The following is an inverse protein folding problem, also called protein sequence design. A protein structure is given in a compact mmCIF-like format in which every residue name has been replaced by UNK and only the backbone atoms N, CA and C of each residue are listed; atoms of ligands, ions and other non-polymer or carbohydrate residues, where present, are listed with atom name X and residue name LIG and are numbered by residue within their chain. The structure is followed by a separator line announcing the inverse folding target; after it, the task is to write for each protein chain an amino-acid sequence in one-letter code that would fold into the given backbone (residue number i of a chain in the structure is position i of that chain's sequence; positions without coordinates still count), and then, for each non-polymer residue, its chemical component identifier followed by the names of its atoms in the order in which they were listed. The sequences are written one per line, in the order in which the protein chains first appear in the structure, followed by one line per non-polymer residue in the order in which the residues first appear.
data_IF_308145710320
#
_entry.id   IF_308145710320
#
_cell.length_a   1.000
_cell.length_b   1.000
_cell.length_c   1.000
_cell.angle_alpha   90.00
_cell.angle_beta   90.00
_cell.angle_gamma   90.00
#
_symmetry.space_group_name_H-M   'P 1'
#
loop_
_entity.id
_entity.type
_entity.pdbx_description
1 polymer ?
#
# COMPACT_ATOMS: atom_id res chain seq x y z
N UNK A 1 10.37 -19.78 -15.44
CA UNK A 1 9.95 -18.59 -15.57
C UNK A 1 10.07 -17.70 -14.29
N UNK A 2 10.55 -16.47 -14.06
CA UNK A 2 10.59 -15.50 -12.97
C UNK A 2 9.19 -14.07 -12.91
N UNK A 3 8.85 -14.12 -11.39
CA UNK A 3 7.35 -13.40 -11.71
C UNK A 3 7.83 -12.24 -10.42
N UNK A 4 8.05 -10.86 -10.73
CA UNK A 4 7.54 -9.65 -10.32
C UNK A 4 6.60 -9.36 -9.32
N UNK A 5 6.61 -9.77 -7.97
CA UNK A 5 5.36 -10.18 -6.99
C UNK A 5 5.48 -9.14 -5.87
N UNK A 6 4.79 -8.97 -4.98
CA UNK A 6 4.46 -7.83 -3.88
C UNK A 6 3.02 -8.39 -3.30
N UNK A 7 3.21 -8.04 -2.22
CA UNK A 7 1.78 -9.11 -1.19
C UNK A 7 1.55 -7.34 -0.53
N UNK A 8 0.13 -6.97 -0.85
CA UNK A 8 -0.30 -6.29 -0.40
C UNK A 8 -2.05 -6.45 0.49
N UNK A 9 -2.65 -5.36 0.90
CA UNK A 9 -3.86 -5.15 1.35
C UNK A 9 -4.80 -4.75 0.28
N UNK A 10 -5.90 -5.12 -0.57
CA UNK A 10 -6.17 -4.16 -1.47
C UNK A 10 -7.32 -2.98 -0.21
N UNK A 11 -7.70 -1.97 -0.96
CA UNK A 11 -8.64 -0.42 -0.25
C UNK A 11 -10.22 -1.26 -0.38
N UNK A 12 -11.19 -0.69 0.03
CA UNK A 12 -12.21 -0.79 -0.28
C UNK A 12 -12.90 0.15 -0.96
N UNK A 13 -14.05 0.20 -1.67
CA UNK A 13 -14.54 1.20 -2.49
C UNK A 13 -14.91 2.68 -1.71
N UNK A 14 -15.25 2.83 -0.62
CA UNK A 14 -15.52 3.69 0.30
C UNK A 14 -13.79 4.24 0.17
N UNK A 15 -13.27 3.73 0.71
CA UNK A 15 -11.78 4.86 0.98
C UNK A 15 -11.24 4.82 -0.87
N UNK A 16 -11.70 4.14 -1.26
CA UNK A 16 -11.18 4.65 -2.56
C UNK A 16 -11.84 5.72 -3.67
N UNK A 17 -13.13 6.05 -3.27
CA UNK A 17 -13.54 6.99 -3.84
C UNK A 17 -13.28 8.61 -3.17
N UNK A 18 -12.94 8.18 -1.88
CA UNK A 18 -12.05 9.27 -0.89
C UNK A 18 -10.75 9.48 -1.60
N UNK A 19 -10.06 8.71 -2.03
CA UNK A 19 -8.88 9.07 -2.30
C UNK A 19 -8.95 9.77 -3.83
N UNK A 20 -10.08 9.20 -4.39
CA UNK A 20 -10.09 9.86 -5.42
C UNK A 20 -10.77 11.24 -5.91
N UNK A 21 -11.29 11.41 -4.55
CA UNK A 21 -11.43 13.17 -4.47
C UNK A 21 -10.27 14.06 -4.21
N UNK A 22 -9.59 13.53 -3.18
CA UNK A 22 -8.68 14.19 -2.68
C UNK A 22 -7.44 14.15 -4.13
N UNK A 23 -7.39 13.06 -5.14
CA UNK A 23 -6.12 12.75 -5.75
C UNK A 23 -6.79 14.07 -6.91
N UNK A 24 -8.21 14.41 -7.09
CA UNK A 24 -8.48 15.47 -7.86
C UNK A 24 -8.15 16.47 -7.47
N UNK A 25 -8.02 16.73 -6.21
CA UNK A 25 -7.66 18.14 -4.98
C UNK A 25 -6.18 18.14 -5.76
N UNK A 26 -5.14 17.22 -5.56
CA UNK A 26 -4.38 17.72 -5.19
C UNK A 26 -3.53 17.59 -6.77
N UNK A 27 -4.10 16.72 -7.96
CA UNK A 27 -3.88 17.37 -9.51
C UNK A 27 -4.08 18.73 -9.84
N UNK A 28 -5.02 19.51 -9.53
CA UNK A 28 -5.26 20.78 -9.74
C UNK A 28 -4.48 21.38 -9.27
N UNK A 29 -3.31 21.37 -8.15
CA UNK A 29 -2.11 22.04 -8.41
C UNK A 29 -1.25 22.38 -9.34
N UNK A 30 -1.30 21.47 -10.35
CA UNK A 30 -0.72 21.08 -11.52
C UNK A 30 0.79 20.87 -11.21
N UNK A 31 1.30 20.49 -10.01
CA UNK A 31 2.76 19.77 -9.27
C UNK A 31 3.19 18.52 -10.43
N UNK A 32 4.04 18.47 -10.64
CA UNK A 32 4.46 17.34 -11.57
C UNK A 32 4.85 15.65 -10.70
N UNK A 33 3.79 15.11 -10.51
CA UNK A 33 3.86 14.12 -9.85
C UNK A 33 3.33 12.93 -10.48
N UNK A 34 3.94 11.48 -10.88
CA UNK A 34 3.23 10.74 -11.31
C UNK A 34 2.39 9.83 -9.94
N UNK A 35 1.06 10.41 -10.35
CA UNK A 35 -0.10 9.77 -10.03
C UNK A 35 -0.09 8.64 -10.18
N UNK A 36 -0.41 8.21 -8.50
CA UNK A 36 -1.21 6.16 -9.09
C UNK A 36 -2.72 6.00 -9.33
N UNK A 37 -2.74 5.21 -10.00
CA UNK A 37 -3.87 5.27 -10.41
C UNK A 37 -4.72 4.79 -9.24
N UNK A 38 -6.10 5.31 -9.11
CA UNK A 38 -7.07 4.69 -8.01
C UNK A 38 -7.04 3.10 -7.84
N UNK A 39 -7.04 2.38 -8.78
CA UNK A 39 -7.60 0.82 -8.79
C UNK A 39 -5.88 0.43 -8.63
N UNK A 40 -5.54 0.85 -8.78
CA UNK A 40 -3.55 0.36 -7.88
C UNK A 40 -3.23 1.14 -6.55
N UNK A 41 -4.35 1.36 -6.31
CA UNK A 41 -3.94 2.12 -4.70
C UNK A 41 -3.81 0.88 -3.53
N UNK A 42 -3.31 0.18 -2.62
CA UNK A 42 -2.88 -0.31 -1.94
C UNK A 42 -2.02 -0.42 -0.51
N UNK A 43 -2.50 -0.96 0.28
CA UNK A 43 -1.34 -1.32 1.60
C UNK A 43 -0.13 -1.90 1.64
N UNK A 44 0.86 -1.96 0.40
CA UNK A 44 2.03 -2.48 0.61
C UNK A 44 2.52 -3.29 2.04
N UNK A 45 2.46 -4.62 1.85
CA UNK A 45 2.54 -5.28 2.90
C UNK A 45 4.56 -5.51 2.69
N UNK A 46 4.42 -6.57 1.98
CA UNK A 46 6.00 -6.36 1.13
C UNK A 46 6.44 -6.35 -0.41
N UNK A 47 7.15 -5.83 -0.87
CA UNK A 47 7.79 -6.23 -1.94
C UNK A 47 8.41 -7.68 -2.00
N UNK A 48 8.49 -8.57 -3.18
CA UNK A 48 9.11 -10.31 -2.94
C UNK A 48 10.12 -10.00 -4.30
N UNK A 49 10.07 -8.98 -5.12
CA UNK A 49 11.50 -9.25 -6.15
C UNK A 49 10.69 -9.54 -7.22
N UNK A 50 12.06 -10.03 -7.61
CA UNK A 50 11.58 -11.02 -9.15
C UNK A 50 12.16 -12.78 -8.20
N UNK A 51 10.59 -13.51 -7.89
CA UNK A 51 10.69 -15.07 -7.58
C UNK A 51 10.78 -16.07 -8.87
N UNK A 52 11.25 -17.36 -8.79
CA UNK A 52 11.13 -18.19 -9.02
C UNK A 52 9.60 -18.59 -9.29
N UNK A 53 8.98 -19.46 -9.52
CA UNK A 53 7.56 -20.05 -9.71
C UNK A 53 7.58 -20.71 -8.81
N UNK A 54 8.45 -21.70 -8.52
CA UNK A 54 8.21 -22.99 -6.89
C UNK A 54 8.73 -22.02 -5.80
N UNK A 55 9.14 -20.76 -5.72
CA UNK A 55 9.14 -19.96 -4.66
C UNK A 55 8.07 -19.02 -4.44
N UNK A 56 7.09 -18.58 -5.80
CA UNK A 56 5.69 -18.20 -5.16
C UNK A 56 4.82 -19.08 -4.92
N UNK A 57 5.03 -20.13 -5.22
CA UNK A 57 4.37 -21.74 -4.59
C UNK A 57 4.42 -21.61 -3.26
N UNK A 58 6.17 -21.30 -2.46
CA UNK A 58 6.28 -21.65 -1.35
C UNK A 58 5.41 -20.57 -0.31
N UNK A 59 5.58 -19.36 -0.99
CA UNK A 59 4.88 -17.60 -1.04
C UNK A 59 3.46 -17.75 -0.57
N UNK A 60 2.96 -18.68 -1.18
CA UNK A 60 1.38 -18.90 -1.61
C UNK A 60 0.87 -20.40 -0.71
N UNK A 61 1.66 -20.91 -0.15
CA UNK A 61 1.29 -22.11 0.65
C UNK A 61 1.31 -21.49 2.21
N UNK A 62 2.46 -20.92 2.51
CA UNK A 62 2.88 -19.83 4.00
C UNK A 62 1.50 -19.01 3.92
N UNK A 63 1.31 -18.05 2.98
CA UNK A 63 -0.08 -17.33 3.35
C UNK A 63 -1.35 -18.26 3.33
N UNK A 64 -1.52 -19.15 3.15
CA UNK A 64 -2.46 -19.66 2.92
C UNK A 64 -2.59 -20.48 4.29
N UNK A 65 -1.83 -20.88 5.09
CA UNK A 65 -1.60 -20.64 6.53
C UNK A 65 -1.67 -19.83 7.51
N UNK A 66 -1.32 -18.37 7.56
CA UNK A 66 -0.82 -17.47 8.33
C UNK A 66 -2.04 -16.53 8.13
N UNK A 67 -2.92 -16.48 7.15
CA UNK A 67 -3.79 -16.02 6.60
C UNK A 67 -5.37 -16.65 7.80
N UNK A 68 -5.13 -18.15 8.08
CA UNK A 68 -6.03 -18.28 9.18
C UNK A 68 -5.87 -18.02 10.48
N UNK A 69 -4.56 -17.40 10.87
CA UNK A 69 -4.16 -17.08 12.01
C UNK A 69 -4.44 -15.85 12.75
N UNK A 70 -4.31 -14.83 10.98
CA UNK A 70 -5.13 -13.31 11.49
C UNK A 70 -6.52 -13.34 11.83
N UNK A 71 -7.00 -12.24 12.25
CA UNK A 71 -8.14 -11.49 12.36
C UNK A 71 -8.09 -10.01 11.62
N UNK A 72 -9.76 -9.97 10.97
CA UNK A 72 -9.51 -8.78 10.15
C UNK A 72 -9.08 -7.42 11.28
N UNK A 73 -8.87 -6.62 10.27
CA UNK A 73 -8.27 -5.37 10.92
C UNK A 73 -9.04 -3.86 10.57
N UNK A 74 -9.43 -3.29 11.41
CA UNK A 74 -10.38 -2.04 11.28
C UNK A 74 -9.23 -0.85 11.13
N UNK A 75 -9.38 -0.16 9.92
CA UNK A 75 -8.73 1.07 10.55
C UNK A 75 -9.20 2.38 9.98
N UNK A 76 -8.41 3.86 10.06
CA UNK A 76 -9.15 4.52 9.46
C UNK A 76 -7.82 5.57 8.58
N UNK A 77 -8.65 6.39 7.75
CA UNK A 77 -7.65 7.22 7.32
C UNK A 77 -8.12 8.53 7.74
N UNK A 78 -6.44 8.96 8.10
CA UNK A 78 -6.30 9.58 9.22
C UNK A 78 -5.43 10.77 8.39
N UNK A 79 -4.87 11.04 7.35
CA UNK A 79 -4.40 11.94 6.41
C UNK A 79 -3.61 11.80 5.42
N UNK A 80 -2.52 13.02 4.82
CA UNK A 80 -1.84 12.68 3.79
C UNK A 80 -0.64 13.54 4.04
N UNK A 81 0.50 12.67 3.76
CA UNK A 81 1.58 13.32 4.12
C UNK A 81 2.88 12.67 2.31
N UNK A 82 4.07 13.27 2.98
CA UNK A 82 5.26 12.81 2.32
C UNK A 82 6.34 12.44 2.74
N UNK A 83 6.75 11.97 2.23
CA UNK A 83 8.24 10.73 2.13
C UNK A 83 9.41 11.85 1.59
N UNK A 84 10.28 12.08 1.85
CA UNK A 84 10.82 11.81 3.93
C UNK A 84 10.08 12.56 4.37
N UNK A 85 9.64 13.83 4.37
CA UNK A 85 9.31 14.72 4.70
C UNK A 85 8.02 15.82 3.75
N UNK A 86 7.21 16.95 4.01
CA UNK A 86 6.72 18.04 2.98
C UNK A 86 7.87 19.39 2.78
N UNK A 87 9.22 19.13 3.66
CA UNK A 87 9.67 19.91 2.73
C UNK A 87 10.62 19.58 1.59
N UNK A 88 10.73 18.29 1.21
CA UNK A 88 11.05 17.90 0.09
C UNK A 88 11.03 16.79 -0.13
N UNK A 89 9.62 16.90 -0.39
CA UNK A 89 8.67 15.47 -1.12
C UNK A 89 9.17 14.90 -1.94
N UNK A 90 9.08 13.26 -2.07
CA UNK A 90 9.30 12.37 -3.26
C UNK A 90 8.39 11.67 -3.65
N UNK A 91 7.27 10.92 -2.32
CA UNK A 91 6.26 10.33 -2.45
C UNK A 91 5.23 10.94 -1.82
N UNK A 92 4.06 11.10 -2.24
CA UNK A 92 2.82 11.45 -1.65
C UNK A 92 2.11 10.35 -1.05
N UNK A 93 1.73 10.52 0.04
CA UNK A 93 0.96 9.05 0.55
C UNK A 93 -0.04 9.42 1.40
N UNK A 94 -1.19 8.82 1.70
CA UNK A 94 -2.62 8.64 2.66
C UNK A 94 -2.12 8.35 4.00
N UNK A 95 -2.39 7.88 5.12
CA UNK A 95 -1.87 7.92 6.60
C UNK A 95 -3.30 6.93 6.75
N UNK A 96 -2.88 5.92 7.19
CA UNK A 96 -4.03 4.97 7.93
C UNK A 96 -3.99 4.77 9.21
N UNK A 97 -4.26 4.56 10.13
CA UNK A 97 -4.37 4.81 11.84
C UNK A 97 -3.92 2.87 12.04
N UNK A 98 -3.68 2.90 12.89
CA UNK A 98 -2.91 1.36 13.29
C UNK A 98 -2.43 1.81 15.37
N UNK A 99 -3.83 2.01 15.81
CA UNK A 99 -3.20 2.73 16.97
C UNK A 99 -3.48 1.42 18.30
N UNK A 100 -3.44 0.18 17.98
CA UNK A 100 -3.07 -1.30 18.00
C UNK A 100 -2.07 -2.09 17.28
N UNK A 101 -1.33 -1.79 16.82
CA UNK A 101 -0.33 -2.40 16.03
C UNK A 101 -0.59 -3.23 15.35
N UNK A 102 -2.60 -3.70 15.16
CA UNK A 102 -2.74 -4.91 14.11
C UNK A 102 -2.14 -4.80 12.78
N UNK A 103 -2.23 -4.26 12.31
CA UNK A 103 -1.36 -4.51 10.69
C UNK A 103 -0.03 -4.12 10.38
N UNK A 104 0.96 -3.24 11.88
CA UNK A 104 2.45 -3.49 11.59
C UNK A 104 2.40 -4.98 12.26
N UNK A 105 2.01 -5.57 13.09
CA UNK A 105 2.22 -7.16 13.58
C UNK A 105 1.65 -7.99 12.69
N UNK A 106 0.75 -7.95 11.39
CA UNK A 106 0.58 -8.89 10.50
C UNK A 106 1.62 -8.71 9.50
N UNK A 107 2.20 -7.46 9.58
CA UNK A 107 2.94 -7.04 8.53
C UNK A 107 4.60 -7.27 8.94
N UNK A 108 4.96 -7.35 10.13
CA UNK A 108 5.97 -8.21 10.72
C UNK A 108 6.41 -9.59 10.72
N UNK A 109 5.50 -10.35 11.42
CA UNK A 109 5.03 -11.83 11.22
C UNK A 109 5.28 -12.18 9.81
N UNK A 110 4.81 -11.45 8.90
CA UNK A 110 4.76 -11.67 6.80
C UNK A 110 6.45 -11.25 6.80
N UNK A 111 6.74 -10.51 7.07
CA UNK A 111 8.16 -10.35 6.72
C UNK A 111 9.37 -11.11 7.03
N UNK A 112 9.15 -11.61 8.51
CA UNK A 112 9.89 -12.89 9.33
C UNK A 112 9.87 -13.28 8.27
N UNK A 113 8.69 -14.30 8.29
CA UNK A 113 8.15 -15.50 7.12
C UNK A 113 9.17 -15.31 5.62
N UNK A 114 8.64 -14.56 5.47
CA UNK A 114 9.54 -13.99 4.16
C UNK A 114 11.07 -14.37 4.44
N UNK A 115 11.55 -13.65 5.03
CA UNK A 115 12.97 -13.78 5.55
C UNK A 115 13.75 -15.57 5.74
N UNK A 116 12.39 -16.18 6.37
CA UNK A 116 12.72 -17.88 6.35
C UNK A 116 12.69 -18.29 4.55
N UNK A 117 11.83 -17.80 4.09
CA UNK A 117 11.92 -18.58 2.40
C UNK A 117 13.03 -18.08 1.87
N UNK A 118 14.22 -17.29 2.37
CA UNK A 118 15.41 -16.49 2.15
C UNK A 118 15.20 -15.09 0.85
N UNK A 119 13.57 -14.79 0.90
CA UNK A 119 13.65 -13.48 0.46
C UNK A 119 14.06 -12.03 1.02
N UNK A 120 14.61 -11.41 0.72
CA UNK A 120 15.09 -10.32 1.27
C UNK A 120 14.70 -9.39 2.16
N UNK A 121 15.45 -8.93 3.09
CA UNK A 121 14.87 -7.92 4.13
C UNK A 121 14.68 -6.92 3.70
N UNK A 122 13.17 -6.09 4.26
CA UNK A 122 13.51 -4.67 3.78
C UNK A 122 14.12 -3.85 5.14
N UNK A 123 14.90 -2.80 4.00
CA UNK A 123 15.44 -1.27 4.62
C UNK A 123 15.01 -0.88 5.78
N UNK A 124 13.81 -0.43 5.23
CA UNK A 124 12.94 0.76 6.43
C UNK A 124 12.42 0.00 7.58
N UNK A 125 12.08 0.72 8.39
CA UNK A 125 10.54 0.20 9.14
C UNK A 125 9.05 0.25 8.13
N UNK A 126 8.70 -0.66 8.43
CA UNK A 126 7.29 -0.48 8.09
C UNK A 126 6.22 0.89 9.00
N UNK A 127 5.03 1.70 8.13
CA UNK A 127 4.75 2.49 8.35
C UNK A 127 3.53 2.73 7.47
N UNK A 128 2.49 2.14 7.88
CA UNK A 128 1.19 1.92 7.14
C UNK A 128 0.70 3.02 6.50
N UNK A 129 1.02 2.98 5.26
CA UNK A 129 0.76 4.08 4.21
C UNK A 129 0.13 3.31 2.82
N UNK A 130 -0.61 4.53 1.94
CA UNK A 130 -1.58 4.13 0.56
C UNK A 130 -0.61 5.15 -0.11
N UNK A 131 0.17 4.67 -1.37
CA UNK A 131 1.14 5.70 -1.84
C UNK A 131 0.02 6.23 -2.88
N UNK A 132 0.07 7.73 -2.84
CA UNK A 132 -0.47 8.52 -3.88
C UNK A 132 0.32 9.01 -5.34
N UNK A 133 1.42 9.14 -4.85
CA UNK A 133 1.81 9.74 -6.33
C UNK A 133 3.35 9.80 -6.04
N UNK A 134 4.58 9.82 -7.17
CA UNK A 134 6.22 9.93 -6.66
C UNK A 134 6.35 11.43 -7.79
N UNK A 135 6.69 12.31 -6.99
CA UNK A 135 6.97 13.78 -7.22
C UNK A 135 8.15 13.38 -8.10
N UNK A 136 8.32 14.25 -9.79
CA UNK A 136 9.14 14.10 -10.30
C UNK A 136 10.41 15.14 -10.50
N UNK A 137 9.51 16.76 -10.06
CA UNK A 137 10.45 17.84 -10.30
C UNK A 137 10.16 18.81 -8.82
N UNK A 138 10.56 19.86 -8.54
CA UNK A 138 10.14 20.65 -8.00
C UNK A 138 8.83 21.79 -8.98
N UNK A 139 8.21 21.18 -10.27
CA UNK A 139 7.31 22.44 -10.66
C UNK A 139 5.93 22.38 -9.91
N UNK A 140 5.96 23.42 -9.11
CA UNK A 140 4.15 23.79 -8.34
C UNK A 140 4.43 23.20 -7.00
N UNK A 141 5.63 22.64 -6.49
CA UNK A 141 5.42 21.29 -5.12
C UNK A 141 4.76 22.84 -4.05
N UNK A 142 5.14 24.15 -4.11
CA UNK A 142 4.68 24.89 -2.77
C UNK A 142 3.04 24.62 -2.93
N UNK A 143 2.23 24.48 -4.00
CA UNK A 143 1.02 24.75 -4.19
C UNK A 143 0.65 23.30 -3.68
N UNK A 144 1.40 22.19 -3.92
CA UNK A 144 0.87 20.86 -3.72
C UNK A 144 1.06 20.76 -2.05
N UNK A 145 2.23 21.31 -1.73
CA UNK A 145 2.81 21.23 0.10
C UNK A 145 1.49 21.88 0.56
N UNK A 146 1.15 23.07 0.03
CA UNK A 146 0.37 24.26 0.50
C UNK A 146 -1.26 23.40 0.59
N UNK A 147 -1.45 22.60 -0.33
CA UNK A 147 -3.18 22.20 -0.85
C UNK A 147 -3.03 20.99 0.31
N UNK A 148 -1.68 19.83 0.68
CA UNK A 148 -1.98 19.15 1.51
C UNK A 148 -2.10 19.27 2.76
N UNK A 149 -1.79 20.44 3.31
CA UNK A 149 -1.53 21.05 4.70
C UNK A 149 -3.16 21.70 4.77
N UNK A 150 -3.94 21.81 3.93
CA UNK A 150 -5.65 22.55 3.52
C UNK A 150 -6.65 21.04 3.43
N UNK A 151 -6.26 19.97 3.23
CA UNK A 151 -7.04 18.87 3.36
C UNK A 151 -7.53 18.66 4.60
N UNK A 152 -8.79 18.85 5.32
CA UNK A 152 -9.07 18.05 6.47
C UNK A 152 -10.02 17.20 6.38
N UNK A 153 -10.12 16.39 7.47
CA UNK A 153 -10.75 14.67 7.03
C UNK A 153 -11.89 14.76 8.22
N UNK A 154 -12.65 15.27 8.00
CA UNK A 154 -14.20 15.12 8.86
C UNK A 154 -14.58 13.69 8.50
N UNK A 155 -15.14 13.56 9.71
CA UNK A 155 -15.71 12.02 9.79
C UNK A 155 -14.73 10.90 9.20
N UNK A 156 -14.88 9.72 9.74
CA UNK A 156 -13.63 8.55 9.47
C UNK A 156 -14.10 8.11 8.63
N UNK A 157 -13.61 7.70 6.99
CA UNK A 157 -13.27 7.07 5.99
C UNK A 157 -12.80 5.53 6.61
N UNK A 158 -13.78 4.43 7.10
CA UNK A 158 -12.95 3.01 7.40
C UNK A 158 -12.17 2.41 6.18
N UNK A 159 -11.64 1.59 6.57
CA UNK A 159 -10.61 0.72 5.66
C UNK A 159 -10.82 -0.62 6.39
N UNK A 160 -11.69 -1.66 6.13
CA UNK A 160 -11.65 -2.95 6.80
C UNK A 160 -10.52 -3.73 5.81
N UNK A 161 -9.54 -4.67 6.65
CA UNK A 161 -8.44 -4.84 6.42
C UNK A 161 -8.95 -6.49 6.40
N UNK A 162 -9.60 -7.55 5.33
CA UNK A 162 -10.26 -8.90 5.19
C UNK A 162 -9.24 -9.87 4.54
N UNK A 163 -8.63 -9.03 3.80
CA UNK A 163 -7.66 -9.88 2.79
C UNK A 163 -6.12 -9.79 2.62
N UNK A 164 -5.46 -10.44 2.52
CA UNK A 164 -4.50 -10.17 1.84
C UNK A 164 -4.40 -11.04 0.32
N UNK A 165 -3.41 -9.99 -0.73
CA UNK A 165 -3.40 -10.07 -2.15
C UNK A 165 -2.39 -10.60 -2.48
N UNK A 166 -1.51 -11.21 -3.08
CA UNK A 166 -0.46 -11.16 -3.92
C UNK A 166 -0.49 -11.05 -5.13
N UNK A 167 0.01 -10.04 -5.56
CA UNK A 167 0.01 -9.46 -7.13
C UNK A 167 1.24 -9.59 -7.72
N UNK A 168 0.94 -10.21 -9.07
CA UNK A 168 2.15 -9.78 -9.97
C UNK A 168 2.14 -8.94 -10.16
N UNK A 169 3.53 -7.85 -10.46
CA UNK A 169 3.76 -6.61 -11.38
C UNK A 169 4.58 -6.83 -12.72
N UNK A 170 3.66 -6.27 -13.65
CA UNK A 170 4.49 -6.49 -14.96
C UNK A 170 4.72 -4.81 -15.29
N UNK A 171 5.79 -4.63 -15.24
CA UNK A 171 5.78 -3.13 -15.51
C UNK A 171 5.70 -2.61 -17.64
N UNK A 172 5.51 -1.88 -17.58
CA UNK A 172 5.29 -1.36 -18.48
C UNK A 172 5.89 0.53 -18.35
N UNK A 173 6.11 0.72 -20.04
CA UNK A 173 6.19 2.09 -20.30
C UNK A 173 5.01 3.24 -19.99
N UNK A 174 3.63 2.86 -19.72
CA UNK A 174 2.68 3.11 -19.34
C UNK A 174 2.08 3.85 -17.49
N UNK A 175 3.30 2.38 -17.09
CA UNK A 175 3.21 2.49 -15.41
C UNK A 175 3.00 0.87 -14.96
N UNK A 176 2.88 0.38 -13.94
CA UNK A 176 2.87 -0.79 -13.88
C UNK A 176 1.55 -1.61 -13.78
N UNK A 177 1.63 -2.43 -14.57
CA UNK A 177 0.00 -3.47 -14.62
C UNK A 177 0.21 -4.37 -13.42
N UNK A 178 -0.74 -4.24 -12.60
CA UNK A 178 -1.42 -5.83 -11.15
C UNK A 178 -1.83 -6.54 -11.59
N UNK A 179 -1.44 -8.09 -11.67
CA UNK A 179 -2.77 -9.26 -11.75
C UNK A 179 -2.54 -9.85 -10.54
N UNK A 180 -3.87 -10.22 -9.75
CA UNK A 180 -3.67 -11.12 -8.55
C UNK A 180 -3.61 -12.20 -9.09
N UNK A 181 -2.60 -13.26 -8.52
CA UNK A 181 -1.94 -14.31 -8.63
C UNK A 181 -2.63 -14.89 -7.97
N UNK A 182 -3.20 -14.64 -6.11
CA UNK A 182 -4.34 -14.76 -5.28
C UNK A 182 -4.82 -14.62 -4.09
N UNK A 183 -5.69 -14.98 -3.72
CA UNK A 183 -6.23 -14.09 -2.90
C UNK A 183 -6.71 -14.92 -1.64
N UNK A 184 -6.16 -14.42 -0.07
CA UNK A 184 -6.05 -15.22 0.87
C UNK A 184 -7.36 -13.90 1.81
N UNK A 185 -8.29 -14.65 2.51
CA UNK A 185 -9.38 -13.98 3.25
C UNK A 185 -8.78 -14.48 4.62
N UNK A 186 -9.19 -13.24 5.64
CA UNK A 186 -8.44 -13.13 6.86
C UNK A 186 -10.32 -13.30 7.57
N UNK A 187 -10.24 -13.97 8.37
CA UNK A 187 -12.04 -14.32 8.56
C UNK A 187 -11.54 -14.53 10.41
N UNK A 188 -13.36 -13.19 10.59
CA UNK A 188 -13.32 -13.63 11.90
C UNK A 188 -13.46 -15.28 13.00
N UNK A 189 -12.13 -15.60 13.80
CA UNK A 189 -12.84 -16.64 14.80
C UNK A 189 -14.04 -16.34 15.70
N UNK A 190 -15.05 -16.97 15.34
CA UNK A 190 -15.74 -16.91 16.01
C UNK A 190 -15.40 -18.14 17.35
#
# INVERSE_FOLDING_TARGET
MSIRSFLAFPISGALKERLECILDDLKATGADVKWVKPDHIHLTIKFLGELEENRVESVMSLLKERCREFVPIKSYLIGIGAFPDLQHPKIVWAGLDDPKQEIQGIVEVLRGDMVKLKIAQDEHPFKPHLTLGRVRSSANLKDLVQRIRQITFEGKTEQMFDKIVLYKSTLTPQGPIYDVLREYKIEDRQ
#
